data_IF_319457134792
#
_entry.id   IF_319457134792
#
_cell.length_a   1.000
_cell.length_b   1.000
_cell.length_c   1.000
_cell.angle_alpha   90.00
_cell.angle_beta   90.00
_cell.angle_gamma   90.00
#
_symmetry.space_group_name_H-M   'P 1'
#
loop_
_entity.id
_entity.type
_entity.pdbx_description
1 polymer ?
#
# COMPACT_ATOMS: atom_id res chain seq x y z
N UNK A 1 6.02 -2.70 -15.77
CA UNK A 1 7.12 -2.14 -15.24
C UNK A 1 7.63 -0.62 -14.79
N UNK A 2 6.43 0.28 -15.55
CA UNK A 2 6.56 1.38 -15.75
C UNK A 2 6.47 2.03 -13.71
N UNK A 3 5.93 1.26 -13.24
CA UNK A 3 5.75 1.73 -11.83
C UNK A 3 6.64 1.06 -11.11
N UNK A 4 7.22 0.17 -11.16
CA UNK A 4 8.46 -0.69 -10.45
C UNK A 4 9.50 0.17 -10.85
N UNK A 5 9.49 1.30 -11.98
CA UNK A 5 10.76 1.49 -12.42
C UNK A 5 10.77 3.42 -11.67
N UNK A 6 9.54 3.20 -11.77
CA UNK A 6 9.33 4.76 -10.53
C UNK A 6 9.75 4.79 -8.81
N UNK A 7 9.12 3.86 -8.72
CA UNK A 7 9.64 3.46 -7.34
C UNK A 7 10.65 2.83 -7.30
N UNK A 8 11.43 2.48 -8.10
CA UNK A 8 13.16 1.92 -7.78
C UNK A 8 13.87 3.66 -8.08
N UNK A 9 12.95 4.49 -8.90
CA UNK A 9 13.52 5.80 -8.98
C UNK A 9 13.47 6.89 -7.71
N UNK A 10 12.68 6.45 -6.80
CA UNK A 10 12.07 7.18 -5.74
C UNK A 10 11.25 8.37 -6.51
N UNK A 11 10.84 8.53 -7.83
CA UNK A 11 9.71 9.06 -7.99
C UNK A 11 8.73 9.23 -7.43
N UNK A 12 7.53 10.26 -7.25
CA UNK A 12 6.47 10.44 -6.80
C UNK A 12 5.28 9.69 -7.66
N UNK A 13 4.64 8.74 -7.16
CA UNK A 13 3.81 8.12 -8.68
C UNK A 13 2.66 8.62 -8.40
N UNK A 14 2.70 9.99 -7.26
CA UNK A 14 1.08 10.75 -7.28
C UNK A 14 1.27 12.12 -8.44
N UNK A 15 2.58 12.54 -8.34
CA UNK A 15 3.05 13.58 -9.25
C UNK A 15 2.98 12.83 -10.66
N UNK A 16 3.28 11.59 -11.00
CA UNK A 16 3.79 11.25 -11.83
C UNK A 16 1.92 11.09 -12.79
N UNK A 17 1.52 10.37 -12.31
CA UNK A 17 -0.13 10.58 -12.12
C UNK A 17 -0.82 11.80 -12.58
N UNK A 18 -0.32 12.76 -11.90
CA UNK A 18 -0.99 14.63 -12.11
C UNK A 18 -0.75 14.89 -13.08
N UNK A 19 0.80 14.79 -13.27
CA UNK A 19 0.92 15.32 -14.87
C UNK A 19 0.60 14.30 -16.26
N UNK A 20 -0.15 13.22 -16.10
CA UNK A 20 -0.40 12.25 -17.24
C UNK A 20 -2.27 13.13 -17.02
N UNK A 21 -2.75 12.71 -16.05
CA UNK A 21 -4.25 13.27 -15.70
C UNK A 21 -4.91 14.82 -15.63
N UNK A 22 -4.06 15.39 -15.64
CA UNK A 22 -3.82 17.38 -15.89
C UNK A 22 -3.11 17.42 -17.57
N UNK A 23 -2.31 17.02 -17.72
CA UNK A 23 -1.31 17.12 -19.29
C UNK A 23 -0.64 18.22 -18.71
N UNK A 24 -0.21 18.15 -18.05
CA UNK A 24 1.36 19.69 -17.57
C UNK A 24 2.17 18.37 -16.85
N UNK A 25 3.36 19.05 -17.69
CA UNK A 25 5.14 18.82 -17.18
C UNK A 25 4.84 18.28 -15.49
N UNK A 26 5.75 17.65 -15.45
CA UNK A 26 5.66 16.90 -14.11
C UNK A 26 6.25 17.80 -12.87
N UNK A 27 7.42 18.76 -13.35
CA UNK A 27 7.70 19.92 -12.43
C UNK A 27 6.61 21.15 -12.67
N UNK A 28 5.14 20.89 -12.96
CA UNK A 28 4.28 22.12 -12.47
C UNK A 28 3.25 21.52 -12.03
N UNK A 29 3.38 20.04 -11.77
CA UNK A 29 1.85 19.69 -10.53
C UNK A 29 2.01 20.93 -9.36
N UNK A 30 1.09 20.94 -9.23
CA UNK A 30 0.84 21.39 -8.05
C UNK A 30 0.50 20.81 -7.00
N UNK A 31 0.52 21.17 -5.41
CA UNK A 31 -0.08 20.19 -4.90
C UNK A 31 -1.20 19.36 -4.71
N UNK A 32 -2.27 20.65 -5.03
CA UNK A 32 -3.99 19.73 -5.10
C UNK A 32 -4.28 18.93 -6.26
N UNK A 33 -3.09 19.11 -7.08
CA UNK A 33 -3.25 17.99 -8.43
C UNK A 33 -2.79 16.62 -7.93
N UNK A 34 -1.70 16.78 -7.59
CA UNK A 34 -0.84 15.65 -6.86
C UNK A 34 -2.27 15.11 -5.49
N UNK A 35 -2.57 16.16 -4.91
CA UNK A 35 -3.66 15.50 -3.75
C UNK A 35 -4.61 14.77 -4.66
N UNK A 36 -4.91 15.23 -5.12
CA UNK A 36 -6.26 14.29 -6.30
C UNK A 36 -6.07 13.48 -6.92
N UNK A 37 -4.40 13.15 -7.90
CA UNK A 37 -3.62 12.50 -8.23
C UNK A 37 -4.40 10.58 -7.19
N UNK A 38 -3.35 11.22 -6.15
CA UNK A 38 -3.96 10.44 -5.08
C UNK A 38 -5.04 9.87 -4.51
N UNK A 39 -6.10 10.47 -4.74
CA UNK A 39 -7.19 9.59 -4.40
C UNK A 39 -7.52 8.89 -5.57
N UNK A 40 -7.28 9.56 -7.01
CA UNK A 40 -7.59 8.44 -8.29
C UNK A 40 -6.12 7.13 -7.90
N UNK A 41 -5.61 7.48 -7.34
CA UNK A 41 -3.91 5.94 -7.46
C UNK A 41 -4.89 5.10 -6.73
N UNK A 42 -5.56 5.69 -5.75
CA UNK A 42 -6.33 4.74 -4.63
C UNK A 42 -7.35 4.26 -4.94
N UNK A 43 -8.20 4.69 -5.66
CA UNK A 43 -9.36 4.91 -5.81
C UNK A 43 -9.04 3.50 -6.92
N UNK A 44 -8.19 3.86 -7.85
CA UNK A 44 -8.65 2.57 -9.06
C UNK A 44 -8.23 1.75 -8.36
N UNK A 45 -6.53 1.73 -7.48
CA UNK A 45 -6.59 0.08 -7.07
C UNK A 45 -7.12 -0.82 -6.30
N UNK A 46 -8.36 0.50 -5.50
CA UNK A 46 -9.28 -0.43 -4.74
C UNK A 46 -10.80 -0.72 -5.60
N UNK A 47 -10.38 -1.03 -6.51
CA UNK A 47 -11.64 -1.04 -7.55
C UNK A 47 -12.75 -0.65 -7.41
N UNK A 48 -12.91 0.84 -7.69
CA UNK A 48 -13.58 1.48 -7.95
C UNK A 48 -13.86 2.26 -9.28
N UNK A 49 -14.97 1.90 -9.60
CA UNK A 49 -15.62 2.46 -11.18
C UNK A 49 -16.05 3.75 -11.34
N UNK A 50 -16.00 4.48 -12.81
CA UNK A 50 -16.18 5.27 -12.80
C UNK A 50 -17.32 6.37 -12.02
N UNK A 51 -18.15 5.82 -11.78
CA UNK A 51 -19.30 6.54 -10.67
C UNK A 51 -18.45 6.79 -9.76
N UNK A 52 -18.13 6.22 -8.64
CA UNK A 52 -16.97 6.51 -7.29
C UNK A 52 -16.17 7.57 -7.60
N UNK A 53 -14.98 7.72 -9.22
CA UNK A 53 -14.56 8.43 -8.97
C UNK A 53 -15.32 9.70 -9.62
N UNK A 54 -15.78 9.67 -10.10
CA UNK A 54 -16.56 10.80 -10.87
C UNK A 54 -17.15 11.43 -9.27
N UNK A 55 -17.27 10.92 -8.30
CA UNK A 55 -18.57 11.62 -6.58
C UNK A 55 -16.82 12.56 -6.49
N UNK A 56 -15.81 11.25 -6.38
CA UNK A 56 -14.97 11.77 -5.39
C UNK A 56 -14.25 12.89 -6.04
N UNK A 57 -14.43 12.97 -7.23
CA UNK A 57 -13.06 14.33 -7.99
C UNK A 57 -14.00 15.46 -8.37
N UNK A 58 -15.47 15.33 -8.29
CA UNK A 58 -16.31 15.97 -8.77
C UNK A 58 -16.64 16.53 -10.12
N UNK A 59 -16.32 15.56 -10.95
CA UNK A 59 -16.11 15.41 -12.82
C UNK A 59 -16.89 14.60 -13.53
N UNK A 60 -17.34 14.84 -14.58
CA UNK A 60 -18.45 14.14 -15.41
C UNK A 60 -18.22 12.46 -15.47
N UNK A 61 -18.95 11.47 -15.52
CA UNK A 61 -18.81 10.01 -15.42
C UNK A 61 -17.64 9.47 -16.58
N UNK A 62 -18.41 10.35 -17.91
CA UNK A 62 -17.35 10.27 -19.08
C UNK A 62 -15.99 10.71 -18.68
N UNK A 63 -15.41 11.56 -18.07
CA UNK A 63 -14.39 12.14 -17.54
C UNK A 63 -13.56 11.15 -17.01
N UNK A 64 -14.25 10.52 -15.80
CA UNK A 64 -13.78 9.80 -14.43
C UNK A 64 -13.55 8.00 -15.45
N UNK A 65 -14.06 7.86 -16.81
CA UNK A 65 -13.83 6.94 -17.33
C UNK A 65 -12.67 6.99 -18.20
N UNK A 66 -12.60 7.99 -19.04
CA UNK A 66 -11.57 8.36 -19.63
C UNK A 66 -10.28 8.19 -19.19
N UNK A 67 -9.98 8.69 -17.57
CA UNK A 67 -9.20 8.65 -16.83
C UNK A 67 -8.72 7.47 -15.67
N UNK A 68 -9.79 6.14 -16.31
CA UNK A 68 -9.30 5.02 -15.50
C UNK A 68 -8.71 4.56 -16.87
N UNK A 69 -9.40 4.82 -17.70
CA UNK A 69 -9.17 4.22 -19.13
C UNK A 69 -7.16 4.43 -19.44
N UNK A 70 -6.73 5.90 -19.44
CA UNK A 70 -5.76 6.36 -19.55
C UNK A 70 -4.56 5.78 -18.53
N UNK A 71 -5.24 5.84 -17.20
CA UNK A 71 -4.46 5.21 -16.35
C UNK A 71 -3.99 3.77 -16.07
N UNK A 72 -5.18 3.14 -16.87
CA UNK A 72 -4.53 1.65 -17.13
C UNK A 72 -3.46 1.60 -18.59
N UNK A 73 -4.09 1.82 -19.58
CA UNK A 73 -2.82 1.82 -20.40
C UNK A 73 -1.63 2.36 -20.23
N UNK A 74 -1.55 3.27 -19.17
CA UNK A 74 0.16 3.79 -18.69
C UNK A 74 0.23 2.40 -17.77
N UNK A 75 -0.43 1.93 -17.13
CA UNK A 75 -0.02 1.07 -15.76
C UNK A 75 -0.57 -0.77 -16.24
N UNK A 76 -0.47 -0.97 -17.39
CA UNK A 76 -1.35 -2.08 -18.26
C UNK A 76 -0.78 -3.35 -16.59
N UNK A 77 0.45 -3.95 -16.51
CA UNK A 77 0.45 -4.71 -15.70
C UNK A 77 0.21 -4.53 -14.25
N UNK A 78 -0.94 -3.45 -14.15
CA UNK A 78 -1.43 -3.41 -12.18
C UNK A 78 -3.12 -3.76 -13.20
N UNK A 79 -3.39 -3.43 -14.42
CA UNK A 79 -4.54 -4.11 -14.99
C UNK A 79 -4.83 -5.64 -14.92
N UNK A 80 -3.44 -6.11 -15.33
CA UNK A 80 -3.29 -7.50 -15.85
C UNK A 80 -3.47 -8.28 -14.24
N UNK A 81 -3.03 -7.57 -13.13
CA UNK A 81 -3.01 -8.23 -11.94
C UNK A 81 -4.18 -7.99 -11.58
N UNK A 82 -4.98 -7.47 -11.54
CA UNK A 82 -6.05 -7.10 -10.94
C UNK A 82 -7.08 -8.14 -11.40
N UNK A 83 -7.26 -8.22 -13.11
CA UNK A 83 -7.64 -9.10 -13.58
C UNK A 83 -7.21 -10.91 -13.23
N UNK A 84 -6.45 -11.03 -13.61
CA UNK A 84 -5.47 -12.51 -13.25
C UNK A 84 -6.05 -12.74 -11.56
N UNK A 85 -6.04 -11.89 -10.62
CA UNK A 85 -6.36 -11.80 -9.73
C UNK A 85 -7.96 -12.46 -9.08
N UNK A 86 -8.83 -11.74 -9.57
CA UNK A 86 -10.26 -12.07 -9.57
C UNK A 86 -10.36 -12.94 -10.45
N UNK A 87 -9.53 -13.72 -11.51
CA UNK A 87 -10.13 -14.85 -12.35
C UNK A 87 -9.21 -15.74 -11.06
N UNK A 88 -8.66 -15.97 -10.68
CA UNK A 88 -7.95 -17.04 -9.41
C UNK A 88 -8.64 -17.00 -8.27
N UNK A 89 -9.36 -15.67 -8.05
CA UNK A 89 -10.69 -16.20 -7.07
C UNK A 89 -11.73 -16.73 -7.28
N UNK A 90 -11.92 -16.62 -8.65
CA UNK A 90 -13.68 -17.47 -9.32
C UNK A 90 -13.21 -18.73 -9.52
N UNK A 91 -11.56 -19.40 -9.56
CA UNK A 91 -11.13 -20.64 -9.98
C UNK A 91 -11.05 -21.48 -8.41
N UNK A 92 -10.69 -20.75 -7.69
CA UNK A 92 -10.00 -21.39 -6.56
C UNK A 92 -10.77 -21.23 -5.08
N UNK A 93 -11.59 -19.81 -5.18
CA UNK A 93 -12.78 -19.66 -4.02
C UNK A 93 -12.16 -18.67 -2.70
N UNK A 94 -10.81 -18.44 -3.19
CA UNK A 94 -9.77 -17.77 -2.29
C UNK A 94 -8.79 -16.94 -2.96
N UNK A 95 -8.44 -15.43 -1.91
CA UNK A 95 -6.97 -15.22 -2.64
C UNK A 95 -6.10 -15.27 -1.46
N UNK A 96 -4.83 -15.34 -1.55
CA UNK A 96 -3.25 -15.06 -0.54
C UNK A 96 -2.33 -13.74 -0.61
N UNK A 97 -1.82 -13.64 0.79
CA UNK A 97 -0.63 -12.90 0.48
C UNK A 97 0.39 -13.75 0.44
N UNK A 98 1.12 -12.79 0.24
CA UNK A 98 2.29 -12.87 -0.23
C UNK A 98 3.28 -14.60 0.26
N UNK A 99 2.94 -14.28 1.72
CA UNK A 99 3.72 -15.65 3.02
C UNK A 99 2.11 -16.48 3.06
N UNK A 100 1.59 -16.77 2.11
CA UNK A 100 0.59 -17.42 1.83
C UNK A 100 -0.76 -17.80 2.64
N UNK A 101 -0.94 -16.77 3.15
CA UNK A 101 -2.12 -16.23 3.63
C UNK A 101 -3.43 -16.14 3.56
N UNK A 102 -4.46 -17.03 3.50
CA UNK A 102 -5.61 -17.13 2.69
C UNK A 102 -7.03 -16.30 3.44
N UNK A 103 -7.69 -16.15 2.61
CA UNK A 103 -9.11 -15.53 2.57
C UNK A 103 -10.05 -16.14 1.61
N UNK A 104 -10.97 -16.99 2.61
CA UNK A 104 -12.18 -17.05 1.46
C UNK A 104 -12.99 -16.26 0.74
N UNK A 105 -13.40 -16.42 -0.25
CA UNK A 105 -14.32 -15.33 -0.57
C UNK A 105 -15.84 -16.05 -1.05
N UNK A 106 -16.81 -16.28 -0.29
CA UNK A 106 -17.63 -17.16 -0.48
C UNK A 106 -18.59 -16.41 -1.32
N UNK A 107 -18.76 -15.04 -1.46
CA UNK A 107 -19.69 -14.52 -2.36
C UNK A 107 -18.77 -14.21 -3.98
N UNK A 108 -17.63 -14.89 -4.26
CA UNK A 108 -17.13 -14.84 -5.67
C UNK A 108 -17.75 -15.17 -6.71
N UNK A 109 -18.82 -16.44 -6.42
CA UNK A 109 -19.61 -17.03 -7.45
C UNK A 109 -21.15 -16.32 -7.11
N UNK A 110 -21.30 -15.27 -6.47
CA UNK A 110 -23.17 -14.65 -6.07
C UNK A 110 -23.17 -14.55 -7.60
N UNK A 111 -24.38 -14.99 -7.46
CA UNK A 111 -25.80 -14.42 -8.32
C UNK A 111 -26.15 -13.16 -8.42
N UNK A 112 -26.06 -12.69 -7.20
CA UNK A 112 -26.58 -10.90 -6.97
C UNK A 112 -25.09 -10.49 -7.48
N UNK A 113 -25.31 -9.37 -8.60
CA UNK A 113 -24.02 -8.67 -8.69
C UNK A 113 -23.49 -7.83 -7.84
N UNK A 114 -24.13 -7.13 -6.89
CA UNK A 114 -23.63 -6.20 -6.17
C UNK A 114 -22.73 -7.16 -5.04
N UNK A 115 -22.71 -8.27 -4.48
CA UNK A 115 -22.04 -9.14 -3.51
C UNK A 115 -20.89 -9.71 -4.81
N UNK A 116 -21.22 -10.11 -5.69
CA UNK A 116 -20.26 -10.39 -7.15
C UNK A 116 -18.96 -9.10 -6.69
N UNK A 117 -19.43 -8.43 -7.00
CA UNK A 117 -18.57 -7.04 -7.44
C UNK A 117 -17.76 -6.86 -5.91
N UNK A 118 -18.60 -6.59 -4.56
CA UNK A 118 -17.84 -6.46 -3.37
C UNK A 118 -16.98 -7.54 -3.24
N UNK A 119 -17.12 -9.09 -3.28
CA UNK A 119 -16.24 -10.57 -3.52
C UNK A 119 -15.16 -9.72 -4.26
N UNK A 120 -15.02 -9.42 -5.52
CA UNK A 120 -14.32 -9.58 -6.24
C UNK A 120 -13.27 -7.84 -6.02
N UNK A 121 -13.78 -7.02 -5.24
CA UNK A 121 -13.30 -5.73 -4.53
C UNK A 121 -11.92 -6.15 -3.65
N UNK A 122 -12.96 -7.32 -2.89
CA UNK A 122 -12.27 -7.82 -1.82
C UNK A 122 -10.88 -9.07 -2.12
N UNK A 123 -11.23 -9.15 -3.08
CA UNK A 123 -10.04 -10.33 -3.76
C UNK A 123 -8.84 -9.78 -4.25
N UNK A 124 -8.82 -8.42 -4.51
CA UNK A 124 -7.92 -7.35 -5.44
C UNK A 124 -7.22 -6.78 -3.76
N UNK A 125 -7.51 -6.13 -3.02
CA UNK A 125 -7.12 -5.62 -1.42
C UNK A 125 -6.68 -6.62 -0.79
N UNK A 126 -6.93 -7.57 -0.65
CA UNK A 126 -6.69 -8.45 0.47
C UNK A 126 -5.43 -9.26 0.06
N UNK A 127 -4.64 -9.38 -0.54
CA UNK A 127 -3.22 -10.09 -1.27
C UNK A 127 -2.70 -8.47 -0.49
N UNK A 128 -2.89 -7.54 -0.88
CA UNK A 128 -1.86 -6.21 -0.89
C UNK A 128 -1.79 -5.29 0.69
N UNK A 129 -3.39 -5.47 1.37
CA UNK A 129 -3.44 -5.45 2.31
C UNK A 129 -3.01 -6.10 3.71
N UNK A 130 -3.58 -7.76 3.23
CA UNK A 130 -3.00 -8.86 4.00
C UNK A 130 -1.33 -8.98 4.11
N UNK A 131 -0.49 -8.46 2.76
CA UNK A 131 0.89 -8.86 2.50
C UNK A 131 1.61 -7.57 3.54
N UNK A 132 0.95 -6.53 3.88
CA UNK A 132 1.19 -5.52 4.67
C UNK A 132 1.53 -5.63 6.26
N UNK A 133 0.05 -6.29 6.13
CA UNK A 133 0.06 -7.25 7.54
C UNK A 133 0.68 -7.74 7.91
N UNK A 134 1.23 -8.68 7.09
CA UNK A 134 2.12 -10.01 7.23
C UNK A 134 3.63 -9.43 7.42
N UNK A 135 3.98 -8.46 6.46
CA UNK A 135 5.13 -8.12 6.89
C UNK A 135 5.30 -6.93 7.74
N UNK A 136 4.53 -6.68 8.76
CA UNK A 136 4.48 -5.46 9.94
C UNK A 136 4.76 -6.45 11.05
N UNK A 137 3.87 -7.45 10.89
CA UNK A 137 4.29 -9.05 12.11
C UNK A 137 5.09 -9.70 11.78
N UNK A 138 5.90 -9.68 10.85
CA UNK A 138 7.68 -10.69 10.51
C UNK A 138 8.39 -9.38 11.26
N UNK A 139 8.01 -8.32 10.90
CA UNK A 139 9.16 -7.15 11.84
C UNK A 139 9.25 -7.23 13.17
N UNK A 140 7.81 -6.97 13.67
CA UNK A 140 7.58 -7.13 15.08
C UNK A 140 8.13 -7.90 16.27
N UNK A 141 7.80 -9.30 15.22
CA UNK A 141 8.68 -10.61 16.03
C UNK A 141 10.16 -10.67 16.07
N UNK A 142 10.70 -10.03 14.76
CA UNK A 142 12.22 -9.85 14.41
C UNK A 142 12.83 -8.89 15.35
N UNK A 143 11.77 -7.74 15.64
CA UNK A 143 12.46 -6.44 16.21
C UNK A 143 12.67 -7.00 17.98
N UNK A 144 11.52 -7.63 18.45
CA UNK A 144 11.56 -7.99 19.54
C UNK A 144 12.76 -9.11 20.00
N UNK A 145 12.68 -10.14 18.82
CA UNK A 145 13.66 -11.04 19.16
C UNK A 145 15.37 -10.29 19.16
N UNK A 146 15.09 -9.44 18.51
CA UNK A 146 16.71 -8.67 18.59
C UNK A 146 16.76 -7.82 20.13
N UNK A 147 15.68 -7.15 20.42
CA UNK A 147 15.84 -6.07 21.85
C UNK A 147 15.82 -7.04 22.97
N UNK A 148 15.51 -8.71 22.90
CA UNK A 148 15.71 -9.45 23.92
C UNK A 148 17.50 -10.27 23.87
N UNK A 149 17.67 -10.22 22.63
CA UNK A 149 19.34 -11.12 22.22
C UNK A 149 20.00 -9.69 22.75
N UNK A 150 20.22 -8.29 22.09
CA UNK A 150 20.56 -7.46 22.89
C UNK A 150 20.43 -7.31 24.37
N UNK A 151 19.23 -7.69 24.89
CA UNK A 151 19.13 -7.21 26.37
C UNK A 151 19.00 -5.43 26.42
N UNK A 152 18.15 -5.28 25.54
CA UNK A 152 17.79 -3.54 25.14
C UNK A 152 16.66 -3.75 26.39
N UNK A 153 16.89 -2.11 26.98
CA UNK A 153 15.66 -1.78 27.81
C UNK A 153 14.48 -1.50 27.17
N UNK A 154 14.94 -0.91 25.88
CA UNK A 154 13.90 -0.38 25.07
C UNK A 154 12.43 -1.49 24.82
N UNK A 155 11.08 -0.62 24.55
CA UNK A 155 10.24 -2.06 24.57
C UNK A 155 9.71 -1.06 23.15
N UNK A 156 8.77 -2.16 22.64
CA UNK A 156 7.79 -1.67 21.60
C UNK A 156 6.38 -1.73 22.39
N UNK A 157 5.87 -0.47 22.60
CA UNK A 157 4.81 -0.30 23.14
C UNK A 157 2.88 -0.43 22.05
N UNK A 158 3.42 0.11 20.88
CA UNK A 158 1.91 -0.16 20.14
C UNK A 158 2.45 -0.31 18.66
N UNK A 159 1.32 -0.61 18.05
CA UNK A 159 1.53 -0.74 16.81
C UNK A 159 0.07 -0.30 16.15
N UNK A 160 -0.05 0.76 15.07
CA UNK A 160 -1.23 1.49 14.75
C UNK A 160 -0.71 1.85 13.11
N UNK A 161 -1.63 1.08 12.67
CA UNK A 161 -1.25 1.17 11.04
C UNK A 161 -0.55 0.41 10.28
N UNK A 162 0.78 1.32 9.68
CA UNK A 162 2.22 1.00 9.54
C UNK A 162 2.77 1.23 10.34
N UNK A 163 2.69 1.95 11.49
CA UNK A 163 3.82 2.39 12.63
C UNK A 163 4.06 1.35 13.49
N UNK A 164 5.47 1.47 13.86
CA UNK A 164 5.33 0.70 15.40
C UNK A 164 6.02 1.74 16.21
N UNK A 165 5.33 2.09 17.63
CA UNK A 165 6.20 2.92 18.77
C UNK A 165 6.39 2.22 19.53
N UNK A 166 7.55 2.69 19.86
CA UNK A 166 8.76 2.26 21.16
C UNK A 166 8.71 3.28 22.09
N UNK A 167 8.92 2.99 23.49
CA UNK A 167 9.45 3.35 24.34
C UNK A 167 10.64 3.19 24.51
N UNK A 168 11.40 4.01 24.28
CA UNK A 168 13.04 4.41 23.88
C UNK A 168 14.28 4.44 25.23
N UNK A 169 14.65 3.46 25.92
CA UNK A 169 15.61 4.04 26.96
C UNK A 169 17.38 4.70 26.24
N UNK A 170 17.15 6.33 26.33
CA UNK A 170 17.85 7.04 25.90
C UNK A 170 19.25 6.80 25.07
N UNK A 171 19.57 6.20 26.27
CA UNK A 171 21.25 5.55 25.67
C UNK A 171 21.55 4.48 24.97
N UNK A 172 20.01 4.11 24.62
CA UNK A 172 20.39 2.90 23.37
C UNK A 172 19.81 3.60 22.02
N UNK A 173 19.09 5.08 22.04
CA UNK A 173 18.55 5.34 20.91
C UNK A 173 19.56 5.30 19.87
N UNK A 174 20.65 5.46 19.46
CA UNK A 174 21.83 5.47 18.27
C UNK A 174 21.56 4.25 17.50
N UNK A 175 21.87 3.07 18.50
CA UNK A 175 21.19 1.47 18.55
C UNK A 175 19.95 1.46 17.94
N UNK A 176 19.70 1.72 18.70
CA UNK A 176 18.07 0.91 18.56
C UNK A 176 17.36 1.24 17.55
N UNK A 177 17.76 2.89 16.92
CA UNK A 177 16.61 3.17 15.46
C UNK A 177 17.02 2.56 14.42
N UNK A 178 18.48 2.26 14.06
CA UNK A 178 19.07 1.89 12.59
C UNK A 178 18.66 -0.02 12.94
N UNK A 179 18.91 -0.74 13.76
CA UNK A 179 18.16 -1.84 13.98
C UNK A 179 16.65 -1.76 13.57
N UNK A 180 15.99 -1.10 14.57
CA UNK A 180 14.77 -1.06 13.72
C UNK A 180 14.22 -0.67 12.47
N UNK A 181 15.03 -0.12 11.68
CA UNK A 181 14.65 0.83 10.43
C UNK A 181 15.03 -0.91 9.68
N UNK A 182 15.92 -1.44 9.72
CA UNK A 182 16.82 -2.55 9.03
C UNK A 182 15.66 -3.79 9.15
N UNK A 183 15.57 -3.83 9.90
CA UNK A 183 14.66 -4.93 10.58
C UNK A 183 13.23 -5.01 10.10
N UNK A 184 12.31 -3.54 9.90
CA UNK A 184 11.43 -3.17 9.25
C UNK A 184 11.31 -3.47 8.15
N UNK A 185 12.72 -2.93 7.01
CA UNK A 185 13.20 -2.70 5.81
C UNK A 185 13.08 -4.23 4.87
N UNK A 186 13.23 -4.95 5.86
CA UNK A 186 14.01 -6.43 5.53
C UNK A 186 12.84 -7.30 6.00
N UNK A 187 11.68 -7.20 6.61
CA UNK A 187 10.92 -7.78 7.07
C UNK A 187 10.23 -9.52 6.17
N UNK A 188 10.43 -8.84 5.09
CA UNK A 188 10.01 -10.01 4.16
C UNK A 188 11.15 -10.04 2.77
N UNK A 189 11.32 -10.91 2.68
CA UNK A 189 12.49 -10.90 1.17
C UNK A 189 12.39 -10.96 -0.22
N UNK A 190 13.28 -10.37 -0.88
CA UNK A 190 13.28 -10.54 -2.04
C UNK A 190 11.95 -9.59 -2.73
N UNK A 191 11.88 -8.60 -1.99
CA UNK A 191 10.85 -7.64 -2.62
C UNK A 191 12.02 -6.73 -3.98
N UNK A 192 11.41 -6.26 -5.00
CA UNK A 192 11.72 -5.93 -6.16
C UNK A 192 11.55 -4.03 -6.20
N UNK A 193 10.58 -3.59 -4.84
CA UNK A 193 10.78 -2.63 -4.53
C UNK A 193 11.37 -2.29 -3.16
N UNK A 194 12.18 -1.07 -2.58
CA UNK A 194 12.63 -0.95 -1.55
C UNK A 194 11.53 -0.87 -0.58
N UNK A 195 11.69 -1.14 0.65
CA UNK A 195 10.46 -0.94 1.48
C UNK A 195 11.31 0.71 2.38
N UNK A 196 10.82 1.34 2.44
CA UNK A 196 10.95 2.57 3.04
C UNK A 196 10.31 2.88 4.62
N UNK A 197 11.33 3.21 5.39
CA UNK A 197 10.60 3.49 7.39
C UNK A 197 11.20 4.86 7.46
N UNK A 198 10.05 5.36 7.78
CA UNK A 198 10.95 7.19 8.65
C UNK A 198 10.88 6.38 10.11
N UNK A 199 11.91 7.42 10.55
CA UNK A 199 11.94 7.34 12.33
C UNK A 199 11.86 8.64 12.40
N UNK A 200 11.21 8.76 13.37
CA UNK A 200 10.65 10.02 13.93
C UNK A 200 10.88 10.08 15.84
N UNK A 201 11.20 10.55 16.68
CA UNK A 201 11.73 10.94 18.03
C UNK A 201 11.29 11.96 18.47
N UNK A 202 10.60 11.99 19.78
CA UNK A 202 10.28 13.04 20.61
C UNK A 202 9.90 13.07 22.01
N UNK A 203 9.61 13.54 22.78
CA UNK A 203 9.18 13.13 23.79
C UNK A 203 7.78 13.07 24.03
N UNK A 204 6.74 12.53 23.27
CA UNK A 204 5.53 12.28 23.57
C UNK A 204 5.19 11.45 21.46
N UNK A 205 4.11 11.04 21.38
CA UNK A 205 3.42 10.25 20.36
C UNK A 205 3.57 11.13 18.87
N UNK A 206 3.18 12.94 19.40
CA UNK A 206 3.14 13.53 18.27
C UNK A 206 4.23 14.28 17.80
N UNK A 207 5.29 14.64 18.65
CA UNK A 207 6.37 14.89 18.32
C UNK A 207 6.99 14.08 17.45
N UNK A 208 6.93 12.41 17.80
CA UNK A 208 7.43 11.74 16.93
C UNK A 208 7.18 11.36 15.98
N UNK A 209 5.99 11.70 15.62
CA UNK A 209 5.07 11.08 14.08
C UNK A 209 5.45 12.26 13.33
#
# INVERSE_FOLDING_TARGET
QAMLAAFQAGHDIHSATAANVYGVPLDEVTSDQRRNAKTVNFSIIYGAGATNLSRQLNISRKEASELIEAYFAQFQGLKNYMEETVEFAREKGYVETLLGRRRFLRDIHSKSGLERSNAERMAINTPIQGTAADMIKVAMIRIQDALEAGKFRTKMILQVHDELVFDVYKPELDKVGPLIEDLMKHAIPDLKVPILVGIGTGRNWLEAH
#
